data_IF_935218048428
#
_entry.id   IF_935218048428
#
_cell.length_a   1.000
_cell.length_b   1.000
_cell.length_c   1.000
_cell.angle_alpha   90.00
_cell.angle_beta   90.00
_cell.angle_gamma   90.00
#
_symmetry.space_group_name_H-M   'P 1'
#
loop_
_entity.id
_entity.type
_entity.pdbx_description
1 polymer ?
#
# COMPACT_ATOMS: atom_id res chain seq x y z
N UNK A 1 -15.27 21.99 -3.62
CA UNK A 1 -13.42 21.87 -3.13
C UNK A 1 -13.74 20.71 -2.06
N UNK A 2 -12.89 19.44 -2.72
CA UNK A 2 -13.16 18.01 -1.81
C UNK A 2 -11.56 18.29 -1.02
N UNK A 3 -12.18 18.32 0.11
CA UNK A 3 -10.42 18.44 1.76
C UNK A 3 -9.82 17.07 1.06
N UNK A 4 -8.36 17.56 0.76
CA UNK A 4 -7.31 16.76 1.18
C UNK A 4 -7.34 15.98 2.67
N UNK A 5 -8.08 14.79 2.30
CA UNK A 5 -8.38 14.17 3.91
C UNK A 5 -6.73 13.13 4.28
N UNK A 6 -6.67 13.09 5.64
CA UNK A 6 -4.99 12.76 5.43
C UNK A 6 -5.92 11.05 6.36
N UNK A 7 -4.75 10.08 6.84
CA UNK A 7 -5.51 8.92 7.28
C UNK A 7 -4.91 9.09 8.74
N UNK A 8 -6.49 9.06 9.49
CA UNK A 8 -7.12 9.62 11.33
C UNK A 8 -6.43 8.24 11.92
N UNK A 9 -7.00 6.95 11.49
CA UNK A 9 -7.31 5.52 11.60
C UNK A 9 -6.41 4.30 11.43
N UNK A 10 -6.72 3.41 12.30
CA UNK A 10 -6.56 1.91 11.60
C UNK A 10 -7.41 1.50 10.42
N UNK A 11 -8.20 1.82 10.40
CA UNK A 11 -9.52 1.22 9.77
C UNK A 11 -9.42 1.83 7.95
N UNK A 12 -8.60 2.90 8.25
CA UNK A 12 -8.71 3.91 7.05
C UNK A 12 -7.15 3.31 6.52
N UNK A 13 -6.34 3.44 7.17
CA UNK A 13 -5.21 2.87 6.87
C UNK A 13 -4.88 1.44 6.50
N UNK A 14 -5.76 0.41 6.92
CA UNK A 14 -6.10 -0.91 6.72
C UNK A 14 -6.63 -0.76 4.76
N UNK A 15 -7.50 0.04 4.77
CA UNK A 15 -8.37 0.14 3.65
C UNK A 15 -7.80 0.79 2.21
N UNK A 16 -6.69 1.82 2.88
CA UNK A 16 -5.83 2.76 1.80
C UNK A 16 -5.06 1.39 1.26
N UNK A 17 -4.10 0.28 2.66
CA UNK A 17 -3.66 -0.67 2.09
C UNK A 17 -4.03 -1.26 0.92
N UNK A 18 -5.42 -2.11 1.65
CA UNK A 18 -6.36 -2.68 0.73
C UNK A 18 -6.22 -2.04 -0.72
N UNK A 19 -6.86 -1.08 -0.74
CA UNK A 19 -7.14 -0.28 -2.46
C UNK A 19 -5.87 -0.33 -3.34
N UNK A 20 -4.42 -0.21 -2.67
CA UNK A 20 -3.05 -0.11 -3.55
C UNK A 20 -2.78 -1.64 -3.92
N UNK A 21 -3.29 -2.43 -2.88
CA UNK A 21 -2.59 -3.78 -2.98
C UNK A 21 -3.32 -4.71 -4.14
N UNK A 22 -4.96 -4.43 -4.49
CA UNK A 22 -5.58 -4.90 -4.91
C UNK A 22 -5.37 -3.95 -5.82
N UNK A 23 -5.21 -3.24 -6.69
CA UNK A 23 -4.83 -2.67 -7.83
C UNK A 23 -3.82 -2.74 -8.38
N UNK A 24 -2.71 -3.30 -7.43
CA UNK A 24 -1.54 -3.08 -7.57
C UNK A 24 -1.59 -5.02 -8.95
N UNK A 25 -2.30 -5.95 -7.58
CA UNK A 25 -2.83 -7.31 -8.31
C UNK A 25 -3.57 -7.20 -9.26
N UNK A 26 -4.48 -6.66 -9.57
CA UNK A 26 -5.35 -6.18 -10.91
C UNK A 26 -4.60 -6.08 -12.15
N UNK A 27 -3.76 -5.01 -11.66
CA UNK A 27 -3.06 -4.31 -13.08
C UNK A 27 -1.99 -5.14 -13.24
N UNK A 28 -1.18 -6.28 -12.29
CA UNK A 28 -0.36 -7.07 -12.45
C UNK A 28 1.05 -5.40 -12.09
N UNK A 29 1.41 -5.26 -11.43
CA UNK A 29 2.11 -4.15 -11.46
C UNK A 29 2.51 -4.15 -9.91
N UNK A 30 3.76 -3.07 -9.91
CA UNK A 30 4.35 -3.16 -8.15
C UNK A 30 3.37 -2.01 -6.95
N UNK A 31 3.23 -2.71 -6.11
CA UNK A 31 2.56 -1.78 -5.48
C UNK A 31 2.68 -0.17 -4.59
N UNK A 32 4.26 -0.21 -5.08
CA UNK A 32 4.93 0.67 -4.90
C UNK A 32 4.51 1.86 -6.50
N UNK A 33 4.62 1.51 -7.12
CA UNK A 33 3.65 2.58 -8.27
C UNK A 33 2.78 2.54 -8.27
N UNK A 34 1.66 2.09 -7.89
CA UNK A 34 -0.29 2.32 -7.52
C UNK A 34 0.04 3.05 -6.66
N UNK A 35 1.01 3.44 -5.61
CA UNK A 35 0.98 4.33 -4.01
C UNK A 35 1.65 5.60 -4.77
N UNK A 36 2.58 5.52 -5.43
CA UNK A 36 2.91 6.89 -6.09
C UNK A 36 2.10 7.23 -7.45
N UNK A 37 1.04 6.54 -7.34
CA UNK A 37 0.07 6.78 -8.70
C UNK A 37 -0.62 7.83 -7.80
N UNK A 38 -1.21 7.28 -6.76
CA UNK A 38 -2.00 7.83 -5.52
C UNK A 38 -1.64 9.19 -5.24
N UNK A 39 -0.94 9.45 -5.08
CA UNK A 39 0.08 10.53 -3.89
C UNK A 39 0.75 11.40 -4.89
N UNK A 40 1.46 10.88 -5.62
CA UNK A 40 2.78 12.05 -6.25
C UNK A 40 2.26 12.29 -7.94
N UNK A 41 1.81 11.27 -7.83
CA UNK A 41 0.80 11.86 -9.33
C UNK A 41 -0.43 12.14 -9.82
N UNK A 42 -0.84 12.07 -8.49
CA UNK A 42 -2.55 12.41 -8.33
C UNK A 42 -3.13 12.43 -6.97
N UNK A 43 -4.31 13.58 -6.65
CA UNK A 43 -4.44 13.29 -5.23
C UNK A 43 -5.70 12.31 -4.73
N UNK A 44 -5.24 11.29 -5.69
CA UNK A 44 -6.21 9.94 -5.23
C UNK A 44 -6.49 8.99 -3.78
N UNK A 45 -5.60 9.48 -3.41
CA UNK A 45 -5.15 8.73 -1.42
C UNK A 45 -6.37 9.93 -0.98
N UNK A 46 -5.72 11.04 -0.81
CA UNK A 46 -6.20 11.99 0.11
C UNK A 46 -7.65 12.53 -0.50
N UNK A 47 -7.57 13.02 -1.51
CA UNK A 47 -8.77 13.24 -2.72
C UNK A 47 -9.89 12.32 -2.63
N UNK A 48 -10.02 11.18 -2.90
CA UNK A 48 -10.43 10.09 -3.16
C UNK A 48 -11.05 8.97 -2.60
N UNK A 49 -9.83 8.08 -1.85
CA UNK A 49 -9.68 6.74 -1.12
C UNK A 49 -10.08 6.90 -0.02
N UNK A 50 -9.19 7.94 0.67
CA UNK A 50 -10.09 8.37 2.27
C UNK A 50 -11.11 8.80 2.67
N UNK A 51 -11.86 10.22 2.00
CA UNK A 51 -12.75 11.05 2.04
C UNK A 51 -14.36 9.60 1.95
N UNK A 52 -13.92 9.03 0.64
CA UNK A 52 -14.85 8.21 0.57
C UNK A 52 -14.72 6.90 0.94
N UNK A 53 -14.36 6.82 2.34
CA UNK A 53 -14.03 5.30 3.12
C UNK A 53 -14.79 4.64 3.48
N UNK A 54 -15.62 5.96 4.23
CA UNK A 54 -17.36 5.68 4.72
C UNK A 54 -18.55 4.78 3.40
N UNK A 55 -18.18 5.05 2.31
CA UNK A 55 -18.98 4.51 1.23
C UNK A 55 -18.57 3.24 0.63
N UNK A 56 -17.04 3.29 0.35
CA UNK A 56 -16.71 2.28 -0.46
C UNK A 56 -15.81 1.16 0.38
N UNK A 57 -16.21 1.33 1.91
CA UNK A 57 -15.48 -0.03 2.38
C UNK A 57 -16.71 -0.69 2.83
N UNK A 58 -17.95 -0.86 2.46
CA UNK A 58 -19.14 -1.12 2.42
C UNK A 58 -19.76 -2.25 1.29
N UNK A 59 -18.91 -2.20 0.20
CA UNK A 59 -18.88 -2.36 -1.11
C UNK A 59 -17.53 -3.86 -1.34
N UNK A 60 -18.36 -4.36 -2.17
CA UNK A 60 -17.55 -6.32 -2.44
C UNK A 60 -16.16 -5.34 -3.07
N UNK A 61 -15.10 -5.90 -2.97
CA UNK A 61 -13.67 -5.87 -3.74
C UNK A 61 -13.69 -5.59 -4.98
N UNK A 62 -13.96 -5.94 -6.05
CA UNK A 62 -14.21 -6.19 -7.20
C UNK A 62 -14.96 -4.79 -7.69
N UNK A 63 -15.70 -3.90 -7.07
CA UNK A 63 -16.31 -3.00 -7.32
C UNK A 63 -15.37 -1.96 -6.71
N UNK A 64 -14.77 -2.20 -5.51
CA UNK A 64 -13.83 -1.00 -5.23
C UNK A 64 -13.16 -1.33 -6.09
N UNK A 65 -12.14 -2.15 -6.48
CA UNK A 65 -11.03 -1.94 -7.81
C UNK A 65 -11.65 -1.23 -8.78
N UNK A 66 -12.67 -1.98 -9.26
CA UNK A 66 -13.36 -1.30 -11.13
C UNK A 66 -13.08 -0.02 -11.08
N UNK A 67 -13.69 0.77 -9.75
CA UNK A 67 -14.12 2.34 -9.51
C UNK A 67 -13.06 2.69 -9.45
N UNK A 68 -11.46 2.48 -8.35
CA UNK A 68 -10.52 2.94 -8.77
C UNK A 68 -9.88 2.92 -10.06
N UNK A 69 -9.69 1.83 -10.57
CA UNK A 69 -9.47 1.99 -11.94
C UNK A 69 -9.95 2.87 -12.90
N UNK A 70 -11.55 3.62 -12.43
CA UNK A 70 -11.91 4.25 -13.80
C UNK A 70 -11.58 5.66 -13.03
N UNK A 71 -11.58 5.76 -11.63
CA UNK A 71 -10.94 6.95 -11.22
C UNK A 71 -9.41 7.62 -11.94
N UNK A 72 -8.53 6.36 -11.96
CA UNK A 72 -7.11 6.32 -11.94
C UNK A 72 -7.17 6.67 -13.46
N UNK A 73 -7.83 6.41 -14.95
CA UNK A 73 -8.42 6.75 -16.24
C UNK A 73 -8.96 8.08 -15.74
N UNK A 74 -9.80 8.50 -15.92
CA UNK A 74 -10.31 9.64 -15.82
C UNK A 74 -9.54 10.65 -14.98
N UNK A 75 -8.45 10.91 -14.11
CA UNK A 75 -7.88 11.45 -13.90
C UNK A 75 -6.38 11.53 -14.53
N UNK A 76 -5.80 10.66 -15.69
CA UNK A 76 -5.05 10.29 -16.96
C UNK A 76 -3.76 10.05 -16.10
N UNK A 77 -3.88 8.95 -14.78
CA UNK A 77 -3.04 8.90 -14.71
C UNK A 77 -2.02 7.62 -14.88
N UNK A 78 -0.46 7.96 -15.73
CA UNK A 78 0.72 6.85 -16.33
C UNK A 78 0.60 6.09 -15.05
N UNK A 79 0.03 4.84 -15.21
CA UNK A 79 0.75 3.69 -14.20
C UNK A 79 1.93 2.90 -15.19
N UNK A 80 3.06 2.61 -15.13
CA UNK A 80 3.72 2.74 -16.36
C UNK A 80 3.35 0.58 -16.28
N UNK A 81 2.81 -0.13 -17.16
CA UNK A 81 2.87 -0.99 -17.06
C UNK A 81 4.01 -1.80 -17.98
N UNK A 82 4.43 -2.96 -17.20
CA UNK A 82 4.95 -3.83 -18.03
C UNK A 82 5.05 -4.91 -18.78
N UNK A 83 4.73 -4.88 -20.13
CA UNK A 83 4.06 -5.38 -20.81
C UNK A 83 4.28 -6.74 -20.70
N UNK A 84 3.25 -7.88 -20.55
CA UNK A 84 3.49 -9.35 -20.15
C UNK A 84 2.45 -9.86 -19.71
N UNK A 85 1.26 -10.00 -21.05
CA UNK A 85 0.15 -11.19 -21.15
C UNK A 85 -0.35 -11.62 -19.75
N UNK A 86 -1.74 -11.80 -20.47
CA UNK A 86 -3.15 -11.96 -19.77
C UNK A 86 -2.64 -13.49 -19.42
N UNK A 87 -2.46 -14.09 -18.29
CA UNK A 87 -3.18 -15.52 -17.39
C UNK A 87 -2.22 -15.84 -16.20
N UNK A 88 -3.23 -16.07 -14.95
CA UNK A 88 -2.79 -16.70 -13.74
C UNK A 88 -1.91 -17.29 -14.15
N UNK A 89 -0.96 -17.61 -13.72
CA UNK A 89 0.82 -18.80 -13.23
C UNK A 89 0.95 -18.10 -12.64
N UNK A 90 0.87 -18.54 -11.25
CA UNK A 90 1.53 -18.65 -10.31
C UNK A 90 3.40 -17.89 -9.93
N UNK A 91 3.30 -16.89 -9.89
CA UNK A 91 4.87 -16.73 -9.54
C UNK A 91 4.79 -17.52 -8.47
N UNK A 92 6.08 -18.46 -8.65
CA UNK A 92 6.66 -19.30 -7.82
C UNK A 92 7.20 -18.67 -6.00
N UNK A 93 6.80 -18.13 -5.82
CA UNK A 93 7.93 -17.28 -4.02
C UNK A 93 6.76 -17.90 -3.31
N UNK A 94 7.30 -18.26 -2.12
CA UNK A 94 6.57 -18.49 -1.04
C UNK A 94 5.00 -18.04 -0.65
N UNK A 95 3.87 -18.56 -0.90
CA UNK A 95 2.86 -18.14 -0.44
C UNK A 95 1.95 -17.17 0.50
N UNK A 96 2.27 -15.85 1.31
CA UNK A 96 2.00 -15.73 2.36
C UNK A 96 0.68 -15.01 1.90
N UNK A 97 -0.92 -15.57 2.61
CA UNK A 97 -1.97 -14.87 1.92
C UNK A 97 -2.04 -13.81 2.32
N UNK A 98 -2.65 -13.36 1.31
CA UNK A 98 -2.40 -11.93 0.71
C UNK A 98 -3.38 -10.87 1.42
N UNK A 99 -4.18 -11.32 2.19
CA UNK A 99 -5.39 -10.94 3.30
C UNK A 99 -4.40 -10.57 4.74
N UNK A 100 -3.60 -11.65 5.01
CA UNK A 100 -2.75 -11.97 6.31
C UNK A 100 -1.33 -11.31 5.74
N UNK A 101 -0.88 -11.07 4.50
CA UNK A 101 0.30 -9.38 4.53
C UNK A 101 -0.05 -8.08 4.72
N UNK A 102 -1.64 -8.10 4.51
CA UNK A 102 -2.13 -6.62 4.27
C UNK A 102 -2.53 -6.10 5.40
N UNK A 103 -3.04 -7.46 6.39
CA UNK A 103 -2.95 -7.05 7.59
C UNK A 103 -1.45 -6.49 8.44
N UNK A 104 -0.60 -7.70 7.80
CA UNK A 104 1.07 -7.64 8.47
C UNK A 104 1.22 -5.39 8.32
N UNK A 105 1.16 -5.31 7.10
CA UNK A 105 1.63 -4.05 6.32
C UNK A 105 1.05 -3.47 7.57
N UNK A 106 -0.37 -3.05 7.94
CA UNK A 106 -0.99 -2.65 8.64
C UNK A 106 -0.50 -2.20 10.31
N UNK A 107 -0.18 -3.42 10.46
CA UNK A 107 0.24 -3.64 12.13
C UNK A 107 2.03 -2.91 11.70
N UNK A 108 2.54 -2.97 11.31
CA UNK A 108 4.15 -2.42 10.86
C UNK A 108 4.09 -1.38 10.78
N UNK A 109 3.12 -0.49 9.76
CA UNK A 109 2.85 1.07 9.79
C UNK A 109 2.61 1.50 10.81
N UNK A 110 1.55 1.47 11.42
CA UNK A 110 1.14 1.59 13.30
C UNK A 110 1.52 2.19 14.30
N UNK A 111 2.81 0.89 13.89
CA UNK A 111 3.86 0.54 15.23
C UNK A 111 5.21 1.68 15.22
N UNK A 112 5.53 1.46 13.65
CA UNK A 112 6.36 2.26 12.78
C UNK A 112 6.14 3.89 12.94
N UNK A 113 4.99 4.15 12.78
CA UNK A 113 4.13 5.66 13.00
C UNK A 113 4.49 5.97 14.19
N UNK A 114 3.95 5.16 15.33
CA UNK A 114 3.81 5.47 16.47
C UNK A 114 5.30 5.55 17.28
N UNK A 115 5.87 4.77 16.98
CA UNK A 115 7.90 4.40 17.93
C UNK A 115 7.81 6.02 17.12
N UNK A 116 8.23 6.39 15.54
CA UNK A 116 9.20 7.38 15.50
C UNK A 116 8.27 8.62 15.94
N UNK A 117 6.60 8.87 16.11
CA UNK A 117 5.32 10.19 16.47
C UNK A 117 5.82 10.49 14.86
N UNK A 118 5.27 10.04 13.54
CA UNK A 118 4.81 10.59 12.64
C UNK A 118 3.49 9.99 12.28
N UNK A 119 3.05 11.18 11.00
CA UNK A 119 1.38 10.39 11.05
C UNK A 119 1.63 9.22 10.29
N UNK A 120 0.40 8.69 10.27
CA UNK A 120 0.36 7.62 9.66
C UNK A 120 0.49 8.02 8.02
N UNK A 121 0.04 9.05 7.07
CA UNK A 121 0.56 9.14 6.29
C UNK A 121 2.18 9.06 6.12
N UNK A 122 2.69 9.61 6.82
CA UNK A 122 4.17 9.78 6.31
C UNK A 122 5.02 8.69 6.82
N UNK A 123 4.80 7.82 7.86
CA UNK A 123 4.36 6.66 7.81
C UNK A 123 4.45 5.21 6.34
N UNK A 124 3.15 5.31 5.88
CA UNK A 124 2.90 4.78 4.85
C UNK A 124 3.59 5.12 3.27
N UNK A 125 4.40 6.36 3.50
CA UNK A 125 4.84 7.24 2.13
C UNK A 125 5.83 6.50 2.57
N UNK A 126 6.32 6.17 3.89
CA UNK A 126 8.11 5.73 3.87
C UNK A 126 8.45 4.10 3.59
N UNK A 127 7.10 3.37 4.53
CA UNK A 127 7.05 2.21 4.14
C UNK A 127 7.11 2.01 2.77
N UNK A 128 5.96 2.18 2.07
CA UNK A 128 6.14 2.24 0.34
C UNK A 128 7.48 2.34 -0.35
N UNK A 129 7.93 3.27 -0.03
CA UNK A 129 9.07 3.10 -0.52
C UNK A 129 10.39 2.59 0.20
N UNK A 130 10.09 1.84 0.86
CA UNK A 130 11.22 1.10 1.78
C UNK A 130 11.53 -0.15 1.35
N UNK A 131 12.97 -0.50 1.51
CA UNK A 131 13.82 -1.96 1.04
C UNK A 131 13.06 -3.12 1.94
N UNK A 132 12.44 -2.69 3.17
CA UNK A 132 11.96 -3.79 4.26
C UNK A 132 10.78 -4.28 3.43
N UNK A 133 9.74 -3.67 3.09
CA UNK A 133 8.22 -3.82 2.56
C UNK A 133 8.91 -4.56 1.35
N UNK A 134 9.76 -4.29 0.52
CA UNK A 134 9.96 -5.15 -0.76
C UNK A 134 10.99 -6.43 -0.45
N UNK A 135 11.55 -6.72 0.54
CA UNK A 135 11.83 -7.61 1.08
C UNK A 135 10.91 -8.50 2.04
N UNK A 136 9.91 -8.09 2.42
CA UNK A 136 8.69 -8.40 3.20
C UNK A 136 7.73 -9.13 1.82
N UNK A 137 7.44 -8.39 0.87
CA UNK A 137 6.49 -8.66 -0.24
C UNK A 137 7.09 -10.32 -0.79
N UNK A 138 8.18 -10.25 -1.73
CA UNK A 138 9.11 -10.77 -2.27
C UNK A 138 9.75 -12.11 -2.06
N UNK A 139 8.96 -11.97 -0.39
CA UNK A 139 9.09 -13.12 0.51
C UNK A 139 10.86 -13.51 1.20
N UNK A 140 11.94 -12.79 1.14
CA UNK A 140 13.35 -12.88 0.76
C UNK A 140 13.44 -12.68 2.34
N UNK A 141 14.57 -13.42 2.79
CA UNK A 141 14.97 -14.06 3.49
C UNK A 141 14.15 -14.41 4.71
N UNK A 142 12.59 -15.04 4.18
CA UNK A 142 11.46 -15.45 4.96
C UNK A 142 11.10 -13.76 5.81
N UNK A 143 11.28 -13.29 5.75
CA UNK A 143 11.40 -11.81 6.07
C UNK A 143 9.59 -11.23 6.34
N UNK A 144 8.61 -11.92 5.70
CA UNK A 144 7.46 -12.04 6.10
C UNK A 144 6.67 -13.54 6.94
N UNK A 145 7.99 -13.94 7.39
CA UNK A 145 7.37 -15.10 8.59
C UNK A 145 8.02 -14.12 10.34
N UNK A 146 8.55 -12.53 10.08
CA UNK A 146 9.36 -12.41 10.66
C UNK A 146 8.36 -11.63 12.02
N UNK A 147 8.56 -11.19 12.81
CA UNK A 147 8.17 -11.03 13.99
C UNK A 147 7.84 -9.17 13.57
N UNK A 148 6.08 -8.57 13.73
CA UNK A 148 5.97 -7.25 13.63
C UNK A 148 7.08 -6.16 14.26
N UNK A 149 7.39 -6.18 15.61
CA UNK A 149 8.35 -5.71 16.36
C UNK A 149 10.02 -5.56 15.33
N UNK A 150 10.07 -6.68 14.90
CA UNK A 150 11.59 -7.00 14.07
C UNK A 150 11.44 -6.52 12.87
N UNK A 151 10.30 -6.26 11.91
CA UNK A 151 10.39 -5.42 10.98
C UNK A 151 10.22 -4.16 11.15
N UNK A 152 9.65 -3.71 12.48
CA UNK A 152 9.61 -2.18 12.59
C UNK A 152 10.80 -1.67 12.89
N UNK A 153 11.60 -2.63 13.67
CA UNK A 153 12.63 -2.53 14.42
C UNK A 153 14.24 -2.12 12.81
N UNK A 154 13.66 -2.82 11.64
CA UNK A 154 14.43 -3.04 10.56
C UNK A 154 14.23 -1.53 9.64
N UNK A 155 13.05 -1.37 9.80
CA UNK A 155 12.35 0.09 9.20
C UNK A 155 12.89 1.26 9.66
N UNK A 156 12.95 1.31 11.31
CA UNK A 156 13.05 2.45 11.48
C UNK A 156 14.66 2.39 11.39
N UNK A 157 15.66 1.26 11.20
CA UNK A 157 17.09 1.51 10.99
C UNK A 157 17.18 2.37 9.46
N UNK A 158 16.53 1.64 8.74
CA UNK A 158 16.23 2.15 7.15
C UNK A 158 15.63 3.81 7.46
N UNK A 159 15.00 4.26 8.25
CA UNK A 159 14.33 5.27 8.32
C UNK A 159 15.32 6.65 8.92
N UNK A 160 16.26 5.95 9.48
CA UNK A 160 17.42 6.42 10.14
C UNK A 160 18.21 6.92 9.25
N UNK A 161 18.97 5.93 8.71
CA UNK A 161 20.17 5.73 7.63
C UNK A 161 19.64 6.80 6.34
N UNK A 162 18.35 6.56 5.44
CA UNK A 162 18.47 7.56 5.01
C UNK A 162 17.96 9.28 5.62
N UNK A 163 18.19 9.27 6.81
CA UNK A 163 18.15 10.61 7.24
C UNK A 163 19.98 11.04 7.48
N UNK A 164 20.97 10.41 7.50
CA UNK A 164 22.37 10.60 7.31
C UNK A 164 22.81 10.88 6.55
#
# INVERSE_FOLDING_TARGET
MMADENIENSNELEFVVFCIENVAAKLGVDAERVYQAFTEKSDILNGYIVPEYEVLHTKSREYIVDDLLDVIKERAVEISFSNGEVQREQSSGMTANPILLQKKYCRIIECFAKQQGLSLDAALNFFYHSEVYQLIRDGVSDMHCMSDAYLVDELEQEYNRNME
#
